data_IF_262501062159
#
_entry.id   IF_262501062159
#
_cell.length_a   1.000
_cell.length_b   1.000
_cell.length_c   1.000
_cell.angle_alpha   90.00
_cell.angle_beta   90.00
_cell.angle_gamma   90.00
#
_symmetry.space_group_name_H-M   'P 1'
#
loop_
_entity.id
_entity.type
_entity.pdbx_description
1 polymer ?
#
# COMPACT_ATOMS: atom_id res chain seq x y z
N UNK A 1 -19.86 -8.83 8.13
CA UNK A 1 -19.31 -9.89 8.14
C UNK A 1 -18.14 -9.62 9.15
N UNK A 2 -17.57 -10.82 9.60
CA UNK A 2 -17.20 -10.58 11.02
C UNK A 2 -15.64 -9.42 10.82
N UNK A 3 -15.05 -9.76 10.01
CA UNK A 3 -13.87 -8.70 9.33
C UNK A 3 -14.37 -7.11 9.01
N UNK A 4 -15.87 -6.96 8.98
CA UNK A 4 -15.88 -5.47 9.54
C UNK A 4 -16.07 -5.13 10.68
N UNK A 5 -16.93 -6.20 11.75
CA UNK A 5 -17.15 -5.83 12.63
C UNK A 5 -15.66 -5.76 13.77
N UNK A 6 -14.53 -6.78 13.21
CA UNK A 6 -13.43 -6.74 13.88
C UNK A 6 -12.47 -5.28 13.61
N UNK A 7 -12.62 -4.66 12.36
CA UNK A 7 -12.05 -3.69 12.17
C UNK A 7 -12.79 -2.23 12.35
N UNK A 8 -14.09 -2.54 12.67
CA UNK A 8 -14.68 -1.27 13.41
C UNK A 8 -14.17 -1.14 15.00
N UNK A 9 -14.24 -2.28 15.25
CA UNK A 9 -13.42 -2.16 17.30
C UNK A 9 -12.24 -1.90 16.82
N UNK A 10 -11.39 -2.44 15.94
CA UNK A 10 -10.31 -1.88 16.37
C UNK A 10 -10.00 -0.41 15.65
N UNK A 11 -10.93 0.50 14.59
CA UNK A 11 -10.68 1.72 14.51
C UNK A 11 -11.40 2.51 15.90
N UNK A 12 -12.31 1.85 16.36
CA UNK A 12 -12.64 2.34 17.84
C UNK A 12 -11.60 2.35 18.80
N UNK A 13 -10.73 1.25 18.58
CA UNK A 13 -9.67 1.80 20.23
C UNK A 13 -8.62 2.01 19.75
N UNK A 14 -8.16 2.76 18.04
CA UNK A 14 -7.06 3.51 17.89
C UNK A 14 -7.56 5.21 17.52
N UNK A 15 -8.54 5.01 18.02
CA UNK A 15 -9.85 6.65 17.56
C UNK A 15 -9.13 7.65 18.18
N UNK A 16 -8.65 7.43 19.59
CA UNK A 16 -8.03 8.41 21.05
C UNK A 16 -6.14 8.56 20.11
N UNK A 17 -5.52 7.87 19.55
CA UNK A 17 -4.55 8.12 18.88
C UNK A 17 -5.12 8.61 17.36
N UNK A 18 -5.38 8.71 16.98
CA UNK A 18 -6.30 9.28 15.78
C UNK A 18 -6.48 11.29 15.89
N UNK A 19 -7.41 10.77 16.65
CA UNK A 19 -7.59 12.04 17.31
C UNK A 19 -6.38 13.20 17.85
N UNK A 20 -5.71 12.50 19.03
CA UNK A 20 -4.23 13.17 19.80
C UNK A 20 -3.34 13.68 18.21
N UNK A 21 -3.14 12.32 17.63
CA UNK A 21 -2.12 12.80 16.22
C UNK A 21 -3.02 13.43 15.18
N UNK A 22 -4.42 14.43 15.37
CA UNK A 22 -4.31 14.66 14.33
C UNK A 22 -4.67 14.08 12.43
N UNK A 23 -4.91 13.27 12.77
CA UNK A 23 -5.28 11.97 11.44
C UNK A 23 -3.65 11.24 11.29
N UNK A 24 -2.68 11.72 11.93
CA UNK A 24 -1.34 11.62 11.45
C UNK A 24 -1.09 9.91 11.52
N UNK A 25 -1.62 9.38 12.77
CA UNK A 25 -1.46 7.91 12.90
C UNK A 25 -3.22 6.95 13.64
N UNK A 26 -2.89 5.97 13.97
CA UNK A 26 -4.25 5.92 14.68
C UNK A 26 -5.57 5.28 13.57
N UNK A 27 -5.02 4.36 12.29
CA UNK A 27 -6.19 4.23 11.47
C UNK A 27 -6.00 2.37 11.71
N UNK A 28 -6.98 1.73 10.84
CA UNK A 28 -7.09 0.47 10.57
C UNK A 28 -7.20 -0.11 9.38
N UNK A 29 -6.92 -0.68 8.95
CA UNK A 29 -6.72 -1.41 6.87
C UNK A 29 -7.72 -2.42 7.25
N UNK A 30 -8.39 -2.48 6.19
CA UNK A 30 -9.62 -3.55 5.34
C UNK A 30 -9.11 -3.79 4.06
N UNK A 31 -8.84 -4.77 3.32
CA UNK A 31 -8.37 -5.16 2.23
C UNK A 31 -9.42 -5.20 1.43
N UNK A 32 -9.62 -5.18 -0.10
CA UNK A 32 -10.22 -5.69 -0.95
C UNK A 32 -10.00 -6.89 -1.28
N UNK A 33 -10.96 -7.50 -2.37
CA UNK A 33 -10.56 -8.93 -2.61
C UNK A 33 -9.59 -9.32 -3.49
N UNK A 34 -8.39 -9.75 -3.27
CA UNK A 34 -7.90 -10.33 -3.77
C UNK A 34 -7.81 -10.67 -5.45
N UNK A 35 -9.08 -11.24 -5.37
CA UNK A 35 -9.52 -11.77 -7.03
C UNK A 35 -9.99 -9.92 -7.77
N UNK A 36 -9.75 -9.04 -7.01
CA UNK A 36 -9.99 -8.16 -8.20
C UNK A 36 -8.85 -7.07 -7.95
N UNK A 37 -7.80 -7.89 -7.55
CA UNK A 37 -6.50 -7.06 -7.97
C UNK A 37 -6.12 -6.36 -9.21
N UNK A 38 -6.79 -6.84 -10.50
CA UNK A 38 -6.61 -6.56 -11.77
C UNK A 38 -8.27 -6.18 -12.41
N UNK A 39 -9.20 -5.84 -11.64
CA UNK A 39 -10.49 -5.27 -12.07
C UNK A 39 -10.60 -4.25 -11.26
N UNK A 40 -10.64 -3.20 -12.19
CA UNK A 40 -10.51 -1.78 -12.00
C UNK A 40 -11.79 -1.13 -11.19
N UNK A 41 -12.73 -1.23 -11.58
CA UNK A 41 -13.94 -0.84 -11.41
C UNK A 41 -14.79 -1.38 -10.11
N UNK A 42 -14.45 -2.90 -10.24
CA UNK A 42 -14.78 -3.95 -9.17
C UNK A 42 -14.01 -3.47 -7.87
N UNK A 43 -13.37 -3.08 -8.18
CA UNK A 43 -11.81 -2.56 -7.14
C UNK A 43 -12.63 -1.69 -6.72
N UNK A 44 -12.63 -0.85 -7.41
CA UNK A 44 -13.62 0.60 -6.83
C UNK A 44 -14.76 0.19 -6.22
N UNK A 45 -16.02 -0.08 -6.72
CA UNK A 45 -17.47 -0.57 -5.97
C UNK A 45 -17.13 -1.16 -4.87
N UNK A 46 -15.79 -1.92 -4.73
CA UNK A 46 -15.69 -2.96 -3.52
C UNK A 46 -15.18 -1.99 -2.25
N UNK A 47 -14.18 -1.46 -2.68
CA UNK A 47 -13.22 -0.19 -1.84
C UNK A 47 -14.57 0.70 -1.14
N UNK A 48 -15.48 1.23 -1.99
CA UNK A 48 -16.47 2.22 -1.71
C UNK A 48 -17.69 1.24 -0.30
N UNK A 49 -17.87 0.13 -0.97
CA UNK A 49 -18.89 -0.48 -0.54
C UNK A 49 -18.30 -1.13 1.31
N UNK A 50 -17.14 -1.29 1.21
CA UNK A 50 -16.41 -1.46 2.59
C UNK A 50 -16.13 -0.49 3.24
N UNK A 51 -15.50 0.83 2.94
CA UNK A 51 -16.05 2.36 3.80
C UNK A 51 -16.84 2.49 4.09
N UNK A 52 -17.94 2.29 3.09
CA UNK A 52 -18.99 2.73 3.89
C UNK A 52 -19.74 1.16 5.21
N UNK A 53 -19.65 0.16 4.65
CA UNK A 53 -20.08 -0.47 5.83
C UNK A 53 -19.13 -0.72 7.12
N UNK A 54 -17.62 -0.27 6.94
CA UNK A 54 -17.11 0.17 8.00
C UNK A 54 -17.74 1.42 9.36
N UNK A 55 -17.81 2.51 8.34
CA UNK A 55 -17.99 3.90 8.58
C UNK A 55 -17.61 4.32 9.67
N UNK A 56 -16.33 4.79 9.58
CA UNK A 56 -15.50 5.16 10.81
C UNK A 56 -14.20 6.36 9.82
N UNK A 57 -14.33 6.76 10.64
CA UNK A 57 -13.53 8.52 9.99
C UNK A 57 -12.00 7.80 9.95
N UNK A 58 -11.06 6.57 10.73
CA UNK A 58 -10.06 6.10 10.27
C UNK A 58 -9.60 4.89 10.13
N UNK A 59 -10.50 4.48 8.98
CA UNK A 59 -10.46 3.41 8.17
C UNK A 59 -9.80 3.75 7.09
N UNK A 60 -8.50 2.87 6.49
CA UNK A 60 -8.07 3.31 5.13
C UNK A 60 -8.82 1.14 4.62
N UNK A 61 -8.76 2.01 3.21
CA UNK A 61 -9.29 0.70 2.37
C UNK A 61 -7.93 0.39 1.44
N UNK A 62 -7.57 -1.46 1.93
CA UNK A 62 -6.09 -1.54 0.86
C UNK A 62 -6.71 -2.48 -0.05
N UNK A 63 -5.05 -0.93 -0.78
CA UNK A 63 -5.62 -1.69 -2.42
C UNK A 63 -4.04 -2.04 -3.20
N UNK A 64 -4.43 -3.13 -3.66
CA UNK A 64 -3.22 -3.68 -4.37
C UNK A 64 -2.82 -2.24 -5.23
N UNK A 65 -1.02 -1.93 -5.34
CA UNK A 65 -0.66 -1.02 -6.36
C UNK A 65 -0.63 -1.62 -7.66
N UNK A 66 -0.94 -2.07 -8.39
CA UNK A 66 -1.12 -3.05 -9.14
C UNK A 66 -1.28 -2.23 -10.92
N UNK A 67 -1.12 -1.99 -11.95
CA UNK A 67 -1.35 -1.07 -12.75
C UNK A 67 -3.10 -0.97 -12.96
N UNK A 68 -3.76 -1.75 -13.04
CA UNK A 68 -5.31 -1.67 -12.31
C UNK A 68 -5.66 -1.25 -11.34
N UNK A 69 -4.77 -1.13 -10.20
CA UNK A 69 -5.04 -0.31 -8.67
C UNK A 69 -4.55 0.64 -8.80
N UNK A 70 -3.90 0.97 -9.87
CA UNK A 70 -3.57 2.56 -9.68
C UNK A 70 -4.83 3.87 -10.07
N UNK A 71 -5.83 3.27 -10.84
CA UNK A 71 -6.67 4.30 -11.38
C UNK A 71 -8.12 3.79 -10.15
N UNK A 72 -8.00 2.77 -9.69
CA UNK A 72 -8.96 2.28 -8.19
C UNK A 72 -8.22 3.66 -7.07
N UNK A 73 -7.14 3.67 -6.67
CA UNK A 73 -6.65 4.46 -5.85
C UNK A 73 -6.69 5.89 -6.22
N UNK A 74 -6.93 6.33 -7.33
CA UNK A 74 -6.54 7.68 -7.30
C UNK A 74 -8.88 8.04 -7.45
N UNK A 75 -9.55 6.98 -7.88
CA UNK A 75 -10.80 6.89 -7.84
C UNK A 75 -10.91 7.23 -6.44
N UNK A 76 -10.80 6.55 -5.63
CA UNK A 76 -11.38 6.53 -3.74
C UNK A 76 -10.74 7.21 -3.44
N UNK A 77 -9.48 7.80 -3.60
CA UNK A 77 -8.85 8.78 -2.60
C UNK A 77 -9.68 10.09 -3.65
N UNK A 78 -9.94 10.31 -4.65
CA UNK A 78 -10.62 11.52 -4.80
C UNK A 78 -12.60 11.44 -4.59
N UNK A 79 -12.62 10.35 -3.99
CA UNK A 79 -13.92 10.58 -3.47
C UNK A 79 -13.70 10.60 -1.88
N UNK A 80 -12.90 11.11 -1.15
CA UNK A 80 -12.22 11.16 0.21
C UNK A 80 -11.95 10.18 0.95
N UNK A 81 -11.73 9.30 0.11
CA UNK A 81 -11.74 7.48 1.18
C UNK A 81 -10.09 7.54 1.61
N UNK A 82 -9.55 7.14 2.74
CA UNK A 82 -7.91 6.66 3.14
C UNK A 82 -7.68 5.25 2.25
N UNK A 83 -6.77 5.44 1.54
CA UNK A 83 -6.39 4.86 1.27
C UNK A 83 -4.96 4.10 1.41
N UNK A 84 -4.68 2.62 1.79
CA UNK A 84 -3.51 1.85 1.89
C UNK A 84 -3.02 1.22 0.80
N UNK A 85 -2.10 2.29 -0.17
CA UNK A 85 -1.58 1.21 -1.28
C UNK A 85 -0.82 0.07 -0.52
N UNK A 86 -0.73 -1.14 -0.96
CA UNK A 86 -0.02 -2.14 -1.14
C UNK A 86 0.93 -3.09 -1.81
N UNK A 87 1.58 -4.06 -1.70
CA UNK A 87 1.94 -4.75 -2.73
C UNK A 87 2.71 -3.77 -3.69
N UNK A 88 3.28 -3.03 -3.19
CA UNK A 88 4.57 -2.27 -3.79
C UNK A 88 5.72 -2.83 -3.64
N UNK A 89 6.22 -3.01 -4.23
CA UNK A 89 8.26 -4.11 -4.69
C UNK A 89 8.97 -3.33 -5.75
N UNK A 90 8.60 -2.22 -6.68
CA UNK A 90 9.34 -1.86 -7.24
C UNK A 90 9.31 0.52 -7.67
N UNK A 91 10.10 0.80 -7.31
CA UNK A 91 10.09 2.43 -7.13
C UNK A 91 9.13 2.94 -8.33
N UNK A 92 8.97 2.38 -9.30
CA UNK A 92 8.02 2.90 -10.35
C UNK A 92 6.68 2.95 -10.23
N UNK A 93 6.25 1.25 -9.27
CA UNK A 93 4.99 1.25 -8.85
C UNK A 93 4.46 2.10 -7.75
N UNK A 94 5.42 2.61 -7.04
CA UNK A 94 5.78 3.42 -6.10
C UNK A 94 5.20 4.83 -6.58
N UNK A 95 6.04 5.48 -7.53
CA UNK A 95 5.65 6.90 -8.33
C UNK A 95 4.35 6.78 -8.85
N UNK A 96 3.63 5.76 -9.21
CA UNK A 96 2.79 5.55 -9.79
C UNK A 96 1.25 5.81 -9.08
N UNK A 97 1.50 4.69 -7.59
CA UNK A 97 0.79 5.46 -6.39
C UNK A 97 0.60 6.52 -6.01
N UNK A 98 1.73 7.23 -6.07
CA UNK A 98 2.44 8.52 -5.49
C UNK A 98 1.36 9.64 -6.59
N UNK A 99 1.50 9.31 -7.73
CA UNK A 99 0.87 10.18 -8.28
C UNK A 99 -0.86 9.75 -8.33
N UNK A 100 -1.17 9.22 -8.88
CA UNK A 100 -2.63 8.66 -8.22
C UNK A 100 -3.30 9.23 -7.50
N UNK A 101 -2.31 9.29 -6.21
CA UNK A 101 -3.05 10.47 -5.00
C UNK A 101 -2.68 11.12 -5.75
N UNK A 102 -1.94 12.37 -5.56
CA UNK A 102 -1.67 13.44 -6.15
C UNK A 102 -3.34 14.01 -6.84
N UNK A 103 -2.86 13.29 -7.56
CA UNK A 103 -4.18 13.33 -8.96
C UNK A 103 -5.64 13.24 -8.20
N UNK A 104 -5.95 12.20 -7.04
CA UNK A 104 -7.13 12.05 -6.98
C UNK A 104 -7.04 13.39 -5.46
N UNK A 105 -6.34 14.19 -4.90
CA UNK A 105 -6.32 14.84 -4.12
C UNK A 105 -6.82 16.20 -4.87
N UNK A 106 -6.25 16.65 -5.93
CA UNK A 106 -6.57 17.37 -6.79
C UNK A 106 -8.14 17.69 -6.92
N UNK A 107 -8.52 16.36 -7.64
CA UNK A 107 -9.72 15.87 -7.78
C UNK A 107 -10.68 16.17 -6.79
N UNK A 108 -10.15 15.37 -5.51
CA UNK A 108 -11.30 16.31 -3.90
C UNK A 108 -11.42 17.32 -4.13
N UNK A 109 -10.26 18.32 -3.75
CA UNK A 109 -10.48 19.37 -3.59
C UNK A 109 -11.30 20.44 -4.57
N UNK A 110 -10.80 20.04 -5.48
CA UNK A 110 -11.61 20.69 -6.84
C UNK A 110 -13.51 20.22 -6.86
N UNK A 111 -13.51 19.23 -5.77
CA UNK A 111 -15.09 19.04 -5.76
C UNK A 111 -15.16 19.97 -4.35
N UNK A 112 -14.92 20.26 -3.68
CA UNK A 112 -14.60 21.36 -2.13
C UNK A 112 -14.37 20.65 -1.03
N UNK A 113 -13.86 19.12 -1.58
CA UNK A 113 -13.17 18.51 -0.34
C UNK A 113 -12.32 19.21 0.62
N UNK A 114 -12.24 18.78 2.29
CA UNK A 114 -11.24 19.31 2.69
C UNK A 114 -10.30 18.01 3.24
N UNK A 115 -8.91 18.23 1.97
CA UNK A 115 -7.82 17.70 1.95
C UNK A 115 -7.69 17.28 2.99
N UNK A 116 -7.81 17.63 4.42
CA UNK A 116 -6.99 17.41 5.84
C UNK A 116 -7.61 15.98 6.25
N UNK A 117 -9.01 15.43 5.09
CA UNK A 117 -9.26 14.57 5.98
C UNK A 117 -8.80 13.09 5.37
N UNK A 118 -8.49 13.32 4.19
CA UNK A 118 -7.87 12.31 3.39
C UNK A 118 -6.06 12.14 3.35
N UNK A 119 -5.91 10.82 3.75
CA UNK A 119 -4.80 10.02 4.30
C UNK A 119 -4.11 9.01 3.22
N UNK A 120 -3.51 8.52 3.09
CA UNK A 120 -2.76 7.69 2.06
C UNK A 120 -1.27 6.70 3.05
N UNK A 121 -1.25 5.78 2.14
CA UNK A 121 -0.17 4.76 2.64
C UNK A 121 0.54 3.92 1.85
N UNK A 122 2.01 3.91 1.30
CA UNK A 122 2.55 3.68 0.36
C UNK A 122 3.25 1.91 1.17
N UNK A 123 2.55 1.08 1.12
CA UNK A 123 3.27 0.03 2.07
C UNK A 123 4.09 -0.89 1.00
N UNK A 124 5.24 -0.95 1.19
CA UNK A 124 6.39 -1.11 0.36
C UNK A 124 6.86 -2.40 0.86
N UNK A 125 7.54 -3.19 0.61
CA UNK A 125 7.79 -4.63 0.74
C UNK A 125 8.94 -5.05 0.44
N UNK A 126 9.93 -4.69 2.01
CA UNK A 126 11.14 -4.75 2.30
C UNK A 126 11.64 -6.19 2.05
N UNK A 127 11.00 -6.68 3.08
CA UNK A 127 11.64 -8.75 3.18
C UNK A 127 11.54 -10.11 1.96
N UNK A 128 10.55 -9.26 1.15
CA UNK A 128 10.27 -10.32 -0.13
C UNK A 128 10.81 -10.06 -1.15
N UNK A 129 11.46 -9.49 -1.08
CA UNK A 129 12.64 -8.85 -2.07
C UNK A 129 13.97 -9.22 -1.85
N UNK A 130 14.51 -8.98 -0.50
CA UNK A 130 15.37 -9.48 -0.42
C UNK A 130 15.43 -11.58 -0.10
N UNK A 131 14.69 -12.26 0.33
CA UNK A 131 14.65 -13.44 -0.04
C UNK A 131 14.14 -14.35 -1.65
N UNK A 132 13.76 -13.11 -2.40
CA UNK A 132 14.17 -13.39 -3.97
C UNK A 132 15.19 -12.76 -4.38
N UNK A 133 15.74 -11.91 -4.09
CA UNK A 133 17.35 -11.51 -4.57
C UNK A 133 18.10 -12.67 -4.18
N UNK A 134 18.20 -12.70 -2.89
CA UNK A 134 19.57 -13.16 -2.26
C UNK A 134 19.45 -15.06 -2.57
N UNK A 135 17.86 -15.44 -2.97
CA UNK A 135 18.13 -16.70 -3.58
C UNK A 135 18.56 -17.28 -5.46
N UNK A 136 18.66 -15.54 -5.84
CA UNK A 136 19.20 -15.63 -7.35
C UNK A 136 20.91 -15.42 -7.15
N UNK A 137 20.75 -14.60 -6.01
CA UNK A 137 22.52 -13.92 -5.85
C UNK A 137 23.17 -15.56 -5.45
N UNK A 138 23.01 -16.80 -4.67
CA UNK A 138 22.82 -17.40 -3.66
C UNK A 138 23.55 -18.60 -5.27
N UNK A 139 22.58 -18.70 -5.90
CA UNK A 139 22.68 -19.29 -7.74
C UNK A 139 23.43 -19.14 -7.92
N UNK A 140 24.13 -17.74 -8.39
CA UNK A 140 25.02 -17.38 -8.93
C UNK A 140 26.97 -17.58 -8.20
N UNK A 141 26.25 -17.30 -6.66
CA UNK A 141 27.43 -17.58 -6.15
C UNK A 141 28.34 -19.30 -6.32
N UNK A 142 26.92 -20.13 -6.43
CA UNK A 142 27.13 -21.58 -6.99
C UNK A 142 27.80 -21.56 -7.64
N UNK A 143 27.45 -21.18 -8.55
CA UNK A 143 27.68 -21.39 -10.55
C UNK A 143 28.75 -20.82 -11.00
N UNK A 144 29.83 -20.10 -9.68
CA UNK A 144 31.37 -19.46 -10.47
C UNK A 144 32.55 -19.91 -9.18
N UNK A 145 33.81 -20.07 -9.75
CA UNK A 145 34.80 -20.62 -9.28
C UNK A 145 35.55 -19.44 -9.08
N UNK A 146 35.19 -17.92 -9.52
CA UNK A 146 36.13 -16.65 -9.27
C UNK A 146 35.62 -16.34 -7.64
N UNK A 147 36.78 -16.36 -6.62
CA UNK A 147 37.12 -15.80 -5.49
C UNK A 147 36.77 -14.57 -5.42
N UNK A 148 37.34 -13.52 -6.33
CA UNK A 148 36.94 -12.20 -6.49
C UNK A 148 35.21 -11.77 -6.75
N UNK A 149 34.52 -12.81 -7.72
CA UNK A 149 33.52 -12.75 -7.68
C UNK A 149 32.62 -13.04 -6.73
N UNK A 150 32.59 -14.04 -5.85
CA UNK A 150 32.50 -14.72 -4.81
C UNK A 150 31.81 -13.64 -3.61
N UNK A 151 33.43 -13.20 -3.13
CA UNK A 151 33.38 -11.76 -2.48
C UNK A 151 32.68 -11.02 -2.72
N UNK A 152 32.65 -10.86 -4.01
CA UNK A 152 31.42 -9.52 -4.37
C UNK A 152 29.83 -9.69 -3.99
N UNK A 153 29.74 -11.32 -4.64
CA UNK A 153 28.12 -11.23 -4.67
C UNK A 153 27.55 -11.75 -2.76
N UNK A 154 28.25 -12.22 -2.18
CA UNK A 154 28.23 -12.15 -0.57
C UNK A 154 28.33 -10.69 -0.10
N UNK A 155 29.12 -9.99 -0.64
CA UNK A 155 29.24 -8.33 -0.29
C UNK A 155 27.48 -7.81 -0.79
N UNK A 156 26.77 -8.11 -1.79
CA UNK A 156 25.34 -7.84 -2.08
C UNK A 156 24.64 -8.93 -0.89
N UNK A 157 24.15 -9.84 -0.50
CA UNK A 157 23.40 -10.85 0.21
C UNK A 157 22.97 -9.64 1.22
N UNK A 158 21.13 -9.47 1.69
CA UNK A 158 20.47 -9.00 2.60
C UNK A 158 20.49 -6.87 1.96
N UNK A 159 21.16 -6.83 0.91
CA UNK A 159 21.11 -4.85 0.89
C UNK A 159 20.53 -4.92 -0.30
N UNK A 160 19.47 -5.53 -0.86
CA UNK A 160 19.06 -5.34 -2.11
C UNK A 160 17.45 -4.50 -1.87
N UNK A 161 17.06 -5.11 -0.59
CA UNK A 161 15.74 -4.48 -0.36
C UNK A 161 15.63 -2.82 0.39
N UNK A 162 16.60 -2.85 1.25
CA UNK A 162 17.06 -1.93 1.62
C UNK A 162 17.65 -0.15 0.41
N UNK A 163 18.12 -0.80 -0.60
CA UNK A 163 18.64 -0.28 -1.33
C UNK A 163 17.30 0.29 -2.45
N UNK A 164 15.97 -0.25 -2.32
CA UNK A 164 15.40 -0.47 -3.37
C UNK A 164 14.31 0.30 -2.84
N UNK A 165 14.28 0.43 -1.21
CA UNK A 165 13.10 1.47 -0.70
C UNK A 165 13.26 2.68 -0.62
#
# INVERSE_FOLDING_TARGET
TLAIDDIRQACDLLLPVFQRTNGVDGYASLEVSPHLAHQTEETIAEGRRLHAAVDRINVMIKVPGTPAGVPAIEELIGSGINVNVTLLFAQSAYEQAARAYIRGLERFAASGGDLSKVASVASFFVSRIDGNADKRIEALIAATDDPDVQEMLHGLLAKTAVANS
#
